data_IF_319070100147
#
_entry.id   IF_319070100147
#
_cell.length_a   1.000
_cell.length_b   1.000
_cell.length_c   1.000
_cell.angle_alpha   90.00
_cell.angle_beta   90.00
_cell.angle_gamma   90.00
#
_symmetry.space_group_name_H-M   'P 1'
#
loop_
_entity.id
_entity.type
_entity.pdbx_description
1 polymer ?
#
# COMPACT_ATOMS: atom_id res chain seq x y z
N UNK A 1 11.54 -16.84 -8.27
CA UNK A 1 10.78 -17.56 -6.07
C UNK A 1 10.48 -15.73 -5.70
N UNK A 2 11.25 -15.27 -5.67
CA UNK A 2 11.81 -13.97 -4.27
C UNK A 2 10.79 -12.87 -5.00
N UNK A 3 11.04 -12.55 -6.46
CA UNK A 3 9.98 -11.24 -7.05
C UNK A 3 8.31 -11.36 -6.92
N UNK A 4 7.87 -13.42 -6.71
CA UNK A 4 6.54 -13.36 -6.82
C UNK A 4 6.23 -13.17 -5.82
N UNK A 5 6.93 -13.39 -4.77
CA UNK A 5 6.82 -13.26 -3.19
C UNK A 5 6.38 -11.84 -2.94
N UNK A 6 7.35 -10.51 -3.37
CA UNK A 6 6.89 -9.39 -3.45
C UNK A 6 5.91 -8.63 -3.96
N UNK A 7 5.45 -9.75 -5.26
CA UNK A 7 4.46 -8.90 -5.80
C UNK A 7 3.05 -9.61 -4.96
N UNK A 8 2.81 -11.19 -4.84
CA UNK A 8 1.99 -11.29 -4.08
C UNK A 8 1.69 -10.38 -2.77
N UNK A 9 2.60 -9.99 -2.21
CA UNK A 9 2.54 -9.26 -0.82
C UNK A 9 1.90 -7.80 -1.02
N UNK A 10 2.67 -7.25 -2.47
CA UNK A 10 1.74 -6.08 -2.86
C UNK A 10 0.69 -6.02 -3.23
N UNK A 11 0.04 -6.86 -3.78
CA UNK A 11 -1.66 -7.27 -3.92
C UNK A 11 -2.03 -7.26 -2.66
N UNK A 12 -1.84 -8.03 -1.88
CA UNK A 12 -2.12 -8.23 -0.30
C UNK A 12 -2.50 -7.07 0.02
N UNK A 13 -1.77 -6.26 0.19
CA UNK A 13 -1.27 -4.48 0.97
C UNK A 13 -2.52 -3.78 0.06
N UNK A 14 -2.13 -3.99 -1.23
CA UNK A 14 -3.18 -2.93 -2.07
C UNK A 14 -4.67 -3.26 -2.04
N UNK A 15 -5.10 -4.38 -1.67
CA UNK A 15 -6.38 -5.13 -1.12
C UNK A 15 -6.65 -5.18 0.31
N UNK A 16 -6.01 -5.00 0.57
CA UNK A 16 -6.25 -4.07 2.32
C UNK A 16 -6.66 -2.79 2.01
N UNK A 17 -6.00 -2.35 1.37
CA UNK A 17 -5.79 -0.69 1.32
C UNK A 17 -7.51 -0.57 0.58
N UNK A 18 -7.97 -1.15 -0.58
CA UNK A 18 -9.29 -0.58 -1.37
C UNK A 18 -10.46 -1.66 -1.05
N UNK A 19 -10.23 -2.60 -0.33
CA UNK A 19 -11.67 -3.72 0.07
C UNK A 19 -12.51 -2.65 0.84
N UNK A 20 -13.53 -2.36 0.58
CA UNK A 20 -14.19 -1.29 1.97
C UNK A 20 -14.55 -1.61 3.23
N UNK A 21 -14.95 -2.76 3.35
CA UNK A 21 -14.43 -3.48 4.72
C UNK A 21 -13.25 -3.44 5.60
N UNK A 22 -12.04 -3.53 4.96
CA UNK A 22 -10.95 -3.31 5.58
C UNK A 22 -10.52 -2.28 5.65
N UNK A 23 -10.67 -1.45 4.75
CA UNK A 23 -10.53 -0.11 4.54
C UNK A 23 -11.04 0.85 5.98
N UNK A 24 -12.15 0.94 6.32
CA UNK A 24 -12.87 1.00 7.29
C UNK A 24 -12.46 0.90 9.09
N UNK A 25 -12.02 -0.39 8.63
CA UNK A 25 -11.10 -0.77 9.83
C UNK A 25 -9.61 -0.43 9.82
N UNK A 26 -9.29 -0.25 8.89
CA UNK A 26 -7.88 0.59 8.89
C UNK A 26 -7.96 2.01 8.94
N UNK A 27 -9.22 2.94 8.82
CA UNK A 27 -9.37 4.59 8.80
C UNK A 27 -10.01 4.72 9.72
N UNK A 28 -10.92 3.58 10.64
CA UNK A 28 -11.35 4.13 12.12
C UNK A 28 -10.58 3.36 13.25
N UNK A 29 -9.56 3.08 12.88
CA UNK A 29 -8.00 2.51 13.44
C UNK A 29 -6.75 3.09 13.25
N UNK A 30 -6.34 3.99 14.17
CA UNK A 30 -4.80 4.65 13.91
C UNK A 30 -3.99 3.42 13.98
N UNK A 31 -4.29 2.73 15.04
CA UNK A 31 -2.74 1.11 14.75
C UNK A 31 -3.41 0.60 13.01
N UNK A 32 -4.55 0.20 12.50
CA UNK A 32 -4.34 -0.11 11.16
C UNK A 32 -3.76 0.17 10.57
N UNK A 33 -3.88 1.97 10.39
CA UNK A 33 -3.66 2.64 9.40
C UNK A 33 -2.18 2.82 8.69
N UNK A 34 -1.14 2.82 10.68
CA UNK A 34 0.15 2.36 10.42
C UNK A 34 0.74 1.39 9.96
N UNK A 35 0.14 0.21 10.45
CA UNK A 35 0.81 -1.07 10.20
C UNK A 35 0.70 -1.15 8.53
N UNK A 36 -0.17 -0.76 7.77
CA UNK A 36 -0.63 -0.64 6.58
C UNK A 36 0.38 -0.03 5.44
N UNK A 37 0.46 1.52 6.39
CA UNK A 37 1.61 2.12 5.94
C UNK A 37 2.79 1.40 6.05
N UNK A 38 3.16 0.74 7.02
CA UNK A 38 4.45 -0.13 7.13
C UNK A 38 5.05 -1.01 6.35
N UNK A 39 3.99 -2.15 6.44
CA UNK A 39 4.09 -3.08 5.33
C UNK A 39 4.05 -2.25 3.55
N UNK A 40 3.42 -1.42 3.43
CA UNK A 40 3.18 -0.47 2.09
C UNK A 40 4.85 -0.15 2.00
N UNK A 41 5.41 0.27 2.92
CA UNK A 41 7.11 0.49 2.72
C UNK A 41 8.10 -0.64 2.38
N UNK A 42 7.76 -1.60 2.94
CA UNK A 42 8.44 -2.92 3.24
C UNK A 42 8.32 -3.35 1.56
N UNK A 43 6.99 -3.39 1.65
CA UNK A 43 6.76 -4.35 -0.29
C UNK A 43 7.59 -2.90 -1.03
N UNK A 44 7.84 -1.85 -1.11
CA UNK A 44 8.31 -0.53 -1.71
C UNK A 44 10.11 -0.98 -1.88
N UNK A 45 10.10 -1.54 -0.30
CA UNK A 45 12.05 -1.19 -0.24
C UNK A 45 12.45 -2.45 -1.00
N UNK A 46 11.55 -3.60 -1.08
CA UNK A 46 11.85 -4.89 -1.09
C UNK A 46 11.51 -4.81 -2.85
N UNK A 47 10.76 -4.70 -3.41
CA UNK A 47 10.96 -4.34 -4.88
C UNK A 47 11.96 -3.42 -5.52
N UNK A 48 12.05 -2.54 -4.96
CA UNK A 48 13.44 -1.57 -5.15
C UNK A 48 14.87 -2.21 -5.27
N UNK A 49 14.92 -2.78 -4.46
CA UNK A 49 15.98 -4.31 -3.58
C UNK A 49 15.94 -4.96 -4.70
N UNK A 50 14.92 -5.81 -4.88
CA UNK A 50 15.25 -6.79 -5.83
C UNK A 50 15.43 -6.16 -7.17
N UNK A 51 14.80 -4.74 -7.59
CA UNK A 51 15.25 -4.29 -9.12
C UNK A 51 16.07 -3.36 -9.26
N UNK A 52 16.96 -3.54 -8.20
CA UNK A 52 18.42 -3.54 -8.63
C UNK A 52 19.51 -4.38 -8.85
N UNK A 53 18.54 -6.11 -8.52
CA UNK A 53 19.66 -6.88 -8.60
C UNK A 53 18.73 -7.38 -9.85
N UNK A 54 17.71 -7.59 -10.18
CA UNK A 54 17.55 -8.20 -11.47
C UNK A 54 15.99 -7.12 -12.06
N UNK A 55 16.47 -6.49 -12.87
CA UNK A 55 15.72 -5.77 -13.65
C UNK A 55 14.40 -6.87 -14.11
N UNK A 56 13.07 -6.71 -13.51
CA UNK A 56 12.38 -7.18 -13.47
C UNK A 56 10.80 -6.72 -13.73
N UNK A 57 9.96 -6.75 -14.43
CA UNK A 57 8.88 -6.01 -14.52
C UNK A 57 7.77 -5.93 -13.81
N UNK A 58 7.85 -7.52 -12.56
CA UNK A 58 7.14 -7.69 -11.52
C UNK A 58 7.44 -6.80 -10.38
N UNK A 59 8.47 -6.54 -10.18
CA UNK A 59 8.90 -5.35 -9.18
C UNK A 59 8.85 -4.10 -9.25
N UNK A 60 8.44 -3.74 -10.92
CA UNK A 60 7.88 -2.49 -11.04
C UNK A 60 6.58 -2.48 -10.69
N UNK A 61 5.66 -3.51 -10.75
CA UNK A 61 4.29 -3.96 -10.13
C UNK A 61 4.42 -4.18 -8.88
N UNK A 62 4.55 -4.43 -8.34
CA UNK A 62 4.96 -4.43 -6.55
C UNK A 62 4.98 -3.40 -6.14
N UNK A 63 6.53 -2.58 -6.55
CA UNK A 63 6.41 -0.93 -6.21
C UNK A 63 4.82 -0.47 -6.42
N UNK A 64 4.65 -0.05 -7.35
CA UNK A 64 2.92 0.30 -7.66
C UNK A 64 2.10 -0.12 -6.80
N UNK A 65 2.41 -1.30 -6.50
CA UNK A 65 1.04 -1.91 -5.44
C UNK A 65 1.27 -1.41 -4.31
N UNK A 66 2.89 -1.66 -4.09
CA UNK A 66 3.38 -1.02 -2.58
C UNK A 66 2.76 1.37 -2.34
N UNK A 67 3.13 1.52 -3.64
CA UNK A 67 2.89 3.14 -3.45
C UNK A 67 1.53 3.43 -3.34
N UNK A 68 0.69 2.67 -3.40
CA UNK A 68 -1.03 2.80 -3.53
C UNK A 68 -1.39 3.15 -2.35
N UNK A 69 -0.97 2.37 -1.66
CA UNK A 69 -1.72 2.39 0.06
C UNK A 69 -1.03 3.44 0.98
N UNK A 70 -0.04 3.73 0.45
CA UNK A 70 0.65 5.21 0.89
C UNK A 70 0.29 6.65 0.15
N UNK A 71 -0.48 5.96 -1.39
CA UNK A 71 -1.16 7.58 -2.29
C UNK A 71 -2.39 7.62 -1.50
N UNK A 72 -3.05 6.64 -1.28
CA UNK A 72 -4.57 6.35 -0.51
C UNK A 72 -4.61 6.92 0.76
N UNK A 73 -3.56 6.94 1.86
CA UNK A 73 -3.11 7.39 3.11
C UNK A 73 -3.53 8.83 3.25
N UNK A 74 -2.45 9.87 2.21
CA UNK A 74 -1.84 10.65 1.53
C UNK A 74 -3.30 11.40 1.36
N UNK A 75 -4.14 10.39 0.25
CA UNK A 75 -5.11 10.94 -0.08
C UNK A 75 -6.64 11.79 0.86
N UNK A 76 -6.62 10.69 2.18
CA UNK A 76 -7.81 10.86 2.84
C UNK A 76 -7.17 11.35 3.82
N UNK A 77 -6.32 12.09 4.46
CA UNK A 77 -5.15 12.65 5.05
C UNK A 77 -6.01 14.41 4.96
N UNK A 78 -5.51 14.27 3.56
CA UNK A 78 -5.47 15.38 2.98
C UNK A 78 -6.91 15.97 3.09
N UNK A 79 -8.22 15.29 2.63
CA UNK A 79 -9.18 15.22 2.13
C UNK A 79 -9.94 15.51 3.88
N UNK A 80 -9.66 15.21 4.59
CA UNK A 80 -10.01 15.36 6.27
C UNK A 80 -9.84 16.40 6.71
N UNK A 81 -8.30 17.13 6.06
CA UNK A 81 -7.93 18.58 6.45
C UNK A 81 -8.87 19.18 5.88
N UNK A 82 -9.14 19.15 4.84
CA UNK A 82 -10.13 19.71 3.70
C UNK A 82 -11.55 20.08 4.40
N UNK A 83 -11.58 19.13 5.11
CA UNK A 83 -13.40 19.15 6.05
C UNK A 83 -13.84 18.61 4.48
N UNK A 84 -13.61 17.69 3.62
CA UNK A 84 -14.40 16.89 2.69
C UNK A 84 -14.74 15.75 3.14
N UNK A 85 -16.32 14.88 2.52
CA UNK A 85 -16.58 14.12 3.06
C UNK A 85 -15.54 12.89 2.29
N UNK A 86 -14.92 12.14 2.86
CA UNK A 86 -14.55 10.74 2.57
C UNK A 86 -15.71 9.64 2.52
N UNK A 87 -16.76 9.82 1.71
CA UNK A 87 -17.93 8.95 1.87
C UNK A 87 -17.05 7.41 1.79
N UNK A 88 -18.45 6.36 2.28
CA UNK A 88 -17.79 5.69 3.00
C UNK A 88 -17.08 4.30 2.30
#
# INVERSE_FOLDING_TARGET
>A
MKKYVVFILGIMVAALTWIPSVRLFLTDSSFGTWFVCLLAIVVCLAALYLQKKERSFWNICSFILGLSPLLFVLLVTVLLKFGLPFAP
#
